data_IF_234641626702
#
_entry.id   IF_234641626702
#
_cell.length_a   1.000
_cell.length_b   1.000
_cell.length_c   1.000
_cell.angle_alpha   90.00
_cell.angle_beta   90.00
_cell.angle_gamma   90.00
#
_symmetry.space_group_name_H-M   'P 1'
#
loop_
_entity.id
_entity.type
_entity.pdbx_description
1 polymer ?
#
# COMPACT_ATOMS: atom_id res chain seq x y z
N UNK A 1 -5.54 -29.29 20.83
CA UNK A 1 -3.99 -29.38 20.78
C UNK A 1 -2.87 -28.96 20.80
N UNK A 2 -1.72 -29.08 22.17
CA UNK A 2 -1.18 -27.98 21.94
C UNK A 2 0.51 -28.47 21.56
N UNK A 3 0.91 -27.90 20.31
CA UNK A 3 2.37 -28.45 19.59
C UNK A 3 3.27 -27.43 20.75
N UNK A 4 4.10 -27.81 21.08
CA UNK A 4 5.51 -27.32 21.53
C UNK A 4 6.52 -27.23 21.46
N UNK A 5 7.10 -26.64 20.74
CA UNK A 5 8.25 -26.11 21.15
C UNK A 5 9.58 -27.31 20.73
N UNK A 6 10.14 -26.57 19.73
CA UNK A 6 11.88 -27.43 19.27
C UNK A 6 12.53 -26.08 19.11
N UNK A 7 12.97 -25.85 20.18
CA UNK A 7 14.27 -25.07 20.24
C UNK A 7 15.96 -24.83 19.65
N UNK A 8 16.53 -25.26 18.71
CA UNK A 8 17.77 -25.58 18.18
C UNK A 8 18.55 -24.34 18.12
N UNK A 9 19.50 -24.53 19.25
CA UNK A 9 20.43 -23.44 20.01
C UNK A 9 21.98 -23.99 18.96
N UNK A 10 22.49 -23.53 18.09
CA UNK A 10 23.75 -23.55 17.64
C UNK A 10 25.02 -22.62 18.34
N UNK A 11 26.09 -23.30 19.19
CA UNK A 11 26.72 -22.26 19.53
C UNK A 11 28.55 -21.71 18.82
N UNK A 12 28.28 -20.45 18.73
CA UNK A 12 29.83 -20.24 19.37
C UNK A 12 31.05 -21.23 18.70
N UNK A 13 32.43 -20.23 17.70
CA UNK A 13 33.92 -20.25 18.38
C UNK A 13 34.53 -20.87 17.42
N UNK A 14 35.17 -19.96 16.69
CA UNK A 14 36.83 -19.92 15.54
C UNK A 14 37.41 -19.07 16.24
N UNK A 15 38.70 -19.04 16.55
CA UNK A 15 39.76 -18.03 17.27
C UNK A 15 40.59 -17.38 16.36
N UNK A 16 40.97 -16.75 17.13
CA UNK A 16 42.07 -15.88 16.85
C UNK A 16 43.56 -16.07 15.57
N UNK A 17 44.03 -15.06 15.15
CA UNK A 17 44.86 -14.77 15.04
C UNK A 17 45.74 -13.62 15.03
N UNK A 18 46.60 -13.22 15.82
CA UNK A 18 47.47 -12.01 15.81
C UNK A 18 48.91 -12.67 15.09
N UNK A 19 49.59 -11.95 14.70
CA UNK A 19 50.94 -11.92 14.55
C UNK A 19 51.43 -10.40 13.91
N UNK A 20 52.40 -9.98 14.47
CA UNK A 20 52.75 -8.60 14.20
C UNK A 20 54.67 -8.84 13.82
N UNK A 21 54.56 -7.36 13.91
CA UNK A 21 56.11 -7.05 13.35
C UNK A 21 56.60 -7.04 11.91
N UNK A 22 57.56 -6.25 11.71
CA UNK A 22 58.66 -4.99 12.18
C UNK A 22 58.68 -3.52 11.91
N UNK A 23 58.84 -2.07 12.38
CA UNK A 23 58.91 -0.77 11.53
C UNK A 23 60.34 -0.65 11.35
N UNK A 24 59.76 0.02 10.12
CA UNK A 24 61.22 0.07 9.86
C UNK A 24 61.37 2.37 9.70
N UNK A 25 61.88 2.56 10.23
CA UNK A 25 63.14 3.34 9.71
C UNK A 25 61.74 5.31 9.35
N UNK A 26 62.68 6.42 10.03
CA UNK A 26 61.97 7.60 9.83
C UNK A 26 62.37 7.90 8.26
N UNK A 27 61.78 8.56 7.67
CA UNK A 27 62.08 9.36 6.71
C UNK A 27 62.02 10.41 6.71
N UNK A 28 63.51 10.94 6.23
CA UNK A 28 63.75 12.61 6.27
C UNK A 28 62.58 13.62 5.99
N UNK A 29 62.39 14.53 6.16
CA UNK A 29 61.27 15.79 5.46
C UNK A 29 61.28 15.97 4.03
N UNK A 30 60.95 16.13 2.90
CA UNK A 30 61.32 16.45 1.70
C UNK A 30 61.15 17.57 2.12
N UNK A 31 61.72 18.51 1.21
CA UNK A 31 62.10 19.94 1.31
C UNK A 31 61.21 20.17 1.05
N UNK A 32 60.39 21.71 1.71
CA UNK A 32 59.03 22.62 1.51
C UNK A 32 58.95 23.11 0.39
N UNK A 33 58.36 22.67 -0.61
CA UNK A 33 57.41 22.82 -1.87
C UNK A 33 56.89 24.20 -1.59
N UNK A 34 57.23 25.35 -1.34
CA UNK A 34 56.53 26.29 -1.65
C UNK A 34 55.17 25.67 -1.95
N UNK A 35 54.04 25.94 -0.68
CA UNK A 35 52.73 26.12 -0.95
C UNK A 35 52.46 27.27 -1.90
N UNK A 36 51.88 26.64 -3.43
CA UNK A 36 51.04 27.07 -3.90
C UNK A 36 49.59 27.76 -3.57
N UNK A 37 49.18 28.47 -3.90
CA UNK A 37 48.02 29.29 -3.24
C UNK A 37 46.96 28.11 -3.64
N UNK A 38 46.30 28.03 -2.63
CA UNK A 38 44.69 27.40 -2.70
C UNK A 38 43.88 28.22 -3.24
N UNK A 39 43.98 27.90 -4.64
CA UNK A 39 42.81 28.94 -5.39
C UNK A 39 41.75 28.29 -4.59
N UNK A 40 40.27 29.09 -4.38
CA UNK A 40 39.29 28.81 -3.72
C UNK A 40 38.42 28.47 -4.64
N UNK A 41 37.53 27.55 -4.51
CA UNK A 41 36.82 27.29 -5.35
C UNK A 41 35.86 28.03 -6.10
N UNK A 42 35.78 28.40 -7.03
CA UNK A 42 35.08 29.57 -7.36
C UNK A 42 33.52 29.41 -7.17
N UNK A 43 32.93 30.33 -6.43
CA UNK A 43 31.41 29.81 -6.13
C UNK A 43 30.43 29.76 -7.45
N UNK A 44 29.81 29.21 -7.68
CA UNK A 44 29.10 28.52 -8.70
C UNK A 44 28.18 29.94 -8.98
N UNK A 45 28.10 30.06 -10.28
CA UNK A 45 27.21 31.15 -10.45
C UNK A 45 25.96 31.24 -9.79
N UNK A 46 25.16 31.96 -9.30
CA UNK A 46 23.98 32.40 -8.85
C UNK A 46 23.28 32.21 -10.42
N UNK A 47 22.24 31.66 -10.18
CA UNK A 47 21.33 32.17 -11.00
C UNK A 47 20.75 33.50 -11.32
N UNK A 48 20.57 34.11 -12.71
CA UNK A 48 20.08 35.44 -13.05
C UNK A 48 18.55 35.22 -12.43
N UNK A 49 18.03 36.32 -11.70
CA UNK A 49 16.97 35.96 -11.30
C UNK A 49 16.16 35.86 -12.13
N UNK A 50 16.44 36.11 -13.13
CA UNK A 50 15.19 36.18 -14.51
C UNK A 50 15.19 34.45 -14.94
N UNK A 51 15.61 33.57 -14.86
CA UNK A 51 16.18 32.09 -15.30
C UNK A 51 15.10 31.36 -13.48
N UNK A 52 15.19 31.97 -12.47
CA UNK A 52 14.54 31.37 -11.26
C UNK A 52 13.09 31.37 -11.19
N UNK A 53 12.73 32.81 -11.60
CA UNK A 53 11.07 32.84 -11.66
C UNK A 53 10.53 32.15 -12.47
N UNK A 54 11.31 31.83 -14.10
CA UNK A 54 10.35 30.51 -14.99
C UNK A 54 10.75 29.40 -14.78
N UNK A 55 11.97 28.94 -13.75
CA UNK A 55 12.07 27.30 -13.26
C UNK A 55 10.59 26.97 -12.35
N UNK A 56 10.79 28.52 -10.97
CA UNK A 56 9.50 28.26 -10.19
C UNK A 56 8.10 27.99 -11.19
N UNK A 57 8.24 29.03 -11.87
CA UNK A 57 6.83 28.70 -12.41
C UNK A 57 6.40 27.45 -13.38
N UNK A 58 7.42 27.01 -13.85
CA UNK A 58 7.03 25.64 -14.70
C UNK A 58 7.05 24.64 -13.36
N UNK A 59 7.62 24.52 -12.41
CA UNK A 59 7.49 23.61 -11.20
C UNK A 59 6.59 23.86 -10.63
N UNK A 60 5.87 24.62 -10.08
CA UNK A 60 4.28 25.31 -9.60
C UNK A 60 3.25 24.26 -10.61
N UNK A 61 3.53 24.63 -12.05
CA UNK A 61 2.84 24.24 -12.67
C UNK A 61 2.88 22.50 -12.79
N UNK A 62 3.58 22.04 -12.72
CA UNK A 62 3.61 20.43 -12.93
C UNK A 62 3.47 20.21 -11.25
N UNK A 63 3.45 20.93 -10.20
CA UNK A 63 3.12 20.70 -9.07
C UNK A 63 1.23 20.66 -9.37
N UNK A 64 0.67 21.69 -9.77
CA UNK A 64 -0.14 21.81 -9.80
C UNK A 64 -1.11 20.36 -10.51
N UNK A 65 -0.82 20.59 -11.51
CA UNK A 65 -0.58 19.46 -12.54
C UNK A 65 -0.98 17.96 -11.60
N UNK A 66 -0.01 17.96 -10.82
CA UNK A 66 0.31 16.61 -9.89
C UNK A 66 -1.20 16.38 -9.06
N UNK A 67 -1.26 17.77 -8.68
CA UNK A 67 -2.25 17.31 -7.60
C UNK A 67 -3.91 17.42 -8.04
N UNK A 68 -4.04 17.74 -9.25
CA UNK A 68 -5.70 17.41 -10.01
C UNK A 68 -5.58 16.59 -10.70
N UNK A 69 -4.39 15.50 -11.14
CA UNK A 69 -4.15 14.74 -12.02
C UNK A 69 -4.25 13.60 -10.82
N UNK A 70 -3.72 13.57 -9.34
CA UNK A 70 -4.89 12.84 -8.37
C UNK A 70 -5.99 12.77 -7.25
N UNK A 71 -6.36 14.38 -8.33
CA UNK A 71 -7.80 14.90 -7.18
C UNK A 71 -7.67 15.26 -6.20
N UNK A 72 -6.14 15.64 -5.27
CA UNK A 72 -6.06 15.93 -4.33
C UNK A 72 -6.65 17.48 -3.61
N UNK A 73 -6.95 18.33 -4.53
CA UNK A 73 -7.85 19.34 -4.46
C UNK A 73 -9.06 19.14 -3.80
N UNK A 74 -9.39 18.05 -3.81
CA UNK A 74 -10.95 17.68 -2.81
C UNK A 74 -10.55 17.59 -1.33
N UNK A 75 -8.93 16.75 -1.62
CA UNK A 75 -9.01 16.15 -0.10
C UNK A 75 -7.77 17.60 0.81
N UNK A 76 -7.54 18.37 -0.12
CA UNK A 76 -6.80 19.60 0.86
C UNK A 76 -7.42 21.10 -0.19
N UNK A 77 -8.26 21.55 0.55
CA UNK A 77 -9.32 22.65 -0.67
C UNK A 77 -8.13 24.01 -0.05
N UNK A 78 -8.00 23.94 1.09
CA UNK A 78 -7.66 25.64 1.22
C UNK A 78 -6.51 25.70 1.15
N UNK A 79 -5.10 24.80 1.29
CA UNK A 79 -3.84 24.89 0.85
C UNK A 79 -3.90 24.85 -0.68
N UNK A 80 -4.36 24.45 -1.27
CA UNK A 80 -4.52 24.57 -2.85
C UNK A 80 -5.26 25.83 -3.54
N UNK A 81 -6.16 26.26 -3.03
CA UNK A 81 -6.69 27.19 -3.46
C UNK A 81 -5.82 28.49 -3.07
N UNK A 82 -4.93 28.71 -1.53
CA UNK A 82 -4.27 29.83 -1.75
C UNK A 82 -3.11 29.75 -2.70
N UNK A 83 -2.50 28.37 -3.16
CA UNK A 83 -1.80 28.54 -4.00
C UNK A 83 -2.20 28.77 -5.41
N UNK A 84 -3.23 28.31 -5.77
CA UNK A 84 -3.65 28.80 -7.25
C UNK A 84 -4.05 30.36 -6.82
N UNK A 85 -4.14 31.30 -6.02
CA UNK A 85 -4.31 32.32 -5.90
C UNK A 85 -2.78 33.01 -6.14
N UNK A 86 -1.97 32.61 -5.41
CA UNK A 86 -0.28 32.77 -5.60
C UNK A 86 0.31 32.70 -6.91
N UNK A 87 -0.39 31.77 -7.39
CA UNK A 87 -0.13 31.03 -9.13
C UNK A 87 -0.02 32.12 -9.87
N UNK A 88 -1.64 32.39 -10.01
CA UNK A 88 -2.14 33.57 -10.52
C UNK A 88 -1.97 35.13 -10.89
N UNK A 89 -1.50 35.49 -9.30
CA UNK A 89 -0.68 36.32 -9.03
C UNK A 89 0.73 36.89 -9.50
N UNK A 90 1.63 35.30 -9.62
CA UNK A 90 2.93 35.53 -10.25
C UNK A 90 3.15 35.25 -11.69
N UNK A 91 1.73 34.62 -11.92
CA UNK A 91 1.88 34.43 -13.44
C UNK A 91 1.63 36.14 -14.25
N UNK A 92 0.55 37.02 -13.45
CA UNK A 92 0.05 38.49 -14.08
C UNK A 92 1.86 39.66 -13.40
N UNK A 93 2.60 38.96 -12.64
CA UNK A 93 4.10 39.78 -12.78
C UNK A 93 4.83 39.16 -13.22
N UNK A 94 5.37 37.82 -14.08
CA UNK A 94 5.99 37.42 -14.95
C UNK A 94 6.70 38.00 -15.98
N UNK A 95 5.89 39.16 -16.45
CA UNK A 95 6.29 40.13 -17.79
C UNK A 95 6.63 41.32 -16.94
N UNK A 96 6.38 42.08 -16.26
CA UNK A 96 6.67 43.02 -15.92
C UNK A 96 7.14 43.62 -14.34
N UNK A 97 7.30 42.14 -13.30
CA UNK A 97 7.96 42.53 -12.15
C UNK A 97 8.42 40.90 -12.04
N UNK A 98 9.72 40.25 -12.47
CA UNK A 98 9.93 39.05 -12.06
C UNK A 98 10.24 38.67 -10.25
N UNK A 99 10.58 40.15 -10.23
CA UNK A 99 10.83 39.69 -8.70
C UNK A 99 9.86 39.38 -7.67
N UNK A 100 8.56 40.23 -8.08
CA UNK A 100 7.48 40.03 -7.23
C UNK A 100 7.00 38.74 -7.89
N UNK A 101 7.14 38.05 -8.62
CA UNK A 101 6.53 36.78 -9.26
C UNK A 101 7.33 35.58 -9.33
N UNK A 102 8.62 35.39 -8.63
CA UNK A 102 9.47 34.94 -7.96
C UNK A 102 9.18 34.61 -6.62
N UNK A 103 8.30 35.76 -5.86
CA UNK A 103 8.18 35.77 -4.21
C UNK A 103 6.88 35.00 -4.49
N UNK A 104 6.00 35.45 -5.31
CA UNK A 104 4.54 34.52 -5.00
C UNK A 104 4.73 33.31 -5.49
N UNK A 105 5.79 32.46 -6.25
CA UNK A 105 6.27 31.18 -6.22
C UNK A 105 6.73 30.50 -5.14
N UNK A 106 7.45 31.26 -4.94
CA UNK A 106 7.76 30.95 -3.44
C UNK A 106 7.08 30.57 -1.95
N UNK A 107 6.15 31.73 -2.02
CA UNK A 107 5.12 31.28 -1.57
C UNK A 107 4.07 30.14 -2.08
N UNK A 108 3.81 30.06 -3.07
CA UNK A 108 2.45 28.86 -4.15
C UNK A 108 3.68 28.00 -4.02
N UNK A 109 4.75 26.86 -4.01
CA UNK A 109 5.32 26.14 -4.25
C UNK A 109 4.73 25.47 -2.65
N UNK A 110 5.63 25.81 -1.66
CA UNK A 110 4.93 24.87 -0.51
C UNK A 110 3.38 24.77 -0.19
N UNK A 111 2.50 25.16 -0.64
CA UNK A 111 1.08 25.39 -0.30
C UNK A 111 0.99 24.06 -1.59
N UNK A 112 0.79 24.14 -2.29
CA UNK A 112 1.06 22.92 -3.27
C UNK A 112 1.70 21.52 -2.73
N UNK A 113 2.79 21.42 -2.33
CA UNK A 113 3.51 20.40 -1.39
C UNK A 113 2.72 19.91 -0.08
N UNK A 114 1.97 21.30 0.37
CA UNK A 114 1.02 20.59 1.84
C UNK A 114 0.02 19.83 1.23
N UNK A 115 -0.28 20.04 0.46
CA UNK A 115 -1.76 19.83 -0.84
C UNK A 115 -1.46 18.30 -0.64
N UNK A 116 -0.52 18.13 -1.63
CA UNK A 116 -0.09 16.59 -2.02
C UNK A 116 -0.02 16.13 -0.46
N UNK A 117 0.75 16.27 -0.06
CA UNK A 117 0.92 15.66 1.71
C UNK A 117 -0.64 15.39 2.30
N UNK A 118 -1.19 15.94 2.29
CA UNK A 118 -2.34 16.19 3.57
C UNK A 118 -3.23 15.39 2.09
N UNK A 119 -3.51 16.14 1.10
CA UNK A 119 -4.40 15.57 0.15
C UNK A 119 -4.16 13.93 0.18
N UNK A 120 -3.02 13.30 -0.43
CA UNK A 120 -2.82 12.06 0.09
C UNK A 120 -2.80 11.40 1.11
N UNK A 121 -2.77 11.65 2.53
CA UNK A 121 -2.55 11.24 3.81
C UNK A 121 -4.28 10.78 4.11
N UNK A 122 -5.09 12.02 3.80
CA UNK A 122 -6.60 11.75 3.85
C UNK A 122 -7.12 10.84 2.77
N UNK A 123 -6.50 11.01 1.67
CA UNK A 123 -7.17 9.58 0.25
C UNK A 123 -6.86 8.49 0.68
N UNK A 124 -5.50 8.14 1.14
CA UNK A 124 -5.05 6.70 1.88
C UNK A 124 -6.13 6.04 3.23
N UNK A 125 -6.31 7.32 3.96
CA UNK A 125 -6.74 7.01 5.38
C UNK A 125 -8.44 6.50 4.40
N UNK A 126 -9.06 6.84 3.71
CA UNK A 126 -10.37 6.50 3.09
C UNK A 126 -10.21 5.44 2.48
N UNK A 127 -9.21 5.02 1.63
CA UNK A 127 -8.87 4.03 0.83
C UNK A 127 -8.72 2.76 1.77
N UNK A 128 -7.68 3.17 2.87
CA UNK A 128 -7.45 1.92 3.94
C UNK A 128 -8.59 1.56 4.11
N UNK A 129 -9.85 2.60 5.11
CA UNK A 129 -10.92 2.53 6.35
C UNK A 129 -11.99 1.64 4.75
N UNK A 130 -11.78 1.63 3.83
CA UNK A 130 -12.73 0.77 2.61
C UNK A 130 -12.55 -0.38 2.77
N UNK A 131 -11.25 -0.41 2.72
CA UNK A 131 -10.67 -2.33 2.39
C UNK A 131 -10.56 -2.73 4.10
N UNK A 132 -10.94 -2.26 5.12
CA UNK A 132 -11.00 -2.68 6.49
C UNK A 132 -12.26 -3.39 6.41
N UNK A 133 -13.18 -2.34 6.09
CA UNK A 133 -14.45 -2.31 6.08
C UNK A 133 -14.87 -3.61 5.45
N UNK A 134 -14.27 -3.72 4.28
CA UNK A 134 -14.51 -5.08 3.11
C UNK A 134 -14.31 -6.03 3.51
N UNK A 135 -12.71 -6.10 4.09
CA UNK A 135 -11.74 -7.28 4.71
C UNK A 135 -13.03 -7.80 6.10
N UNK A 136 -13.84 -7.10 7.19
CA UNK A 136 -14.94 -7.27 7.99
C UNK A 136 -16.01 -8.12 7.64
N UNK A 137 -16.36 -7.34 6.46
CA UNK A 137 -17.83 -8.20 5.29
C UNK A 137 -17.28 -9.64 5.01
N UNK A 138 -15.65 -9.96 4.84
CA UNK A 138 -15.58 -10.72 3.79
C UNK A 138 -15.21 -11.94 5.32
N UNK A 139 -14.69 -12.14 6.48
CA UNK A 139 -14.48 -12.18 7.37
C UNK A 139 -15.67 -13.00 8.05
N UNK A 140 -16.67 -12.05 8.16
CA UNK A 140 -18.42 -12.39 8.46
C UNK A 140 -18.99 -13.52 7.73
N UNK A 141 -18.70 -13.38 6.07
CA UNK A 141 -19.16 -14.74 5.78
C UNK A 141 -18.24 -15.47 5.13
N UNK A 142 -16.65 -15.77 6.61
CA UNK A 142 -16.11 -16.98 6.72
C UNK A 142 -15.33 -17.28 5.26
N UNK A 143 -15.24 -16.19 4.52
CA UNK A 143 -14.27 -16.22 2.86
C UNK A 143 -13.16 -16.38 3.30
N UNK A 144 -12.19 -16.51 4.60
CA UNK A 144 -10.68 -17.06 4.76
C UNK A 144 -11.03 -18.79 4.68
N UNK A 145 -12.22 -19.10 4.82
CA UNK A 145 -12.44 -20.74 4.74
C UNK A 145 -12.64 -21.00 3.32
N UNK A 146 -14.55 -20.46 3.21
CA UNK A 146 -14.99 -20.64 2.41
C UNK A 146 -14.60 -19.77 0.40
N UNK A 147 -13.57 -18.92 0.67
CA UNK A 147 -12.78 -18.52 -0.59
C UNK A 147 -11.43 -18.15 -0.33
N UNK A 148 -10.81 -18.66 -0.13
CA UNK A 148 -9.62 -19.11 0.86
C UNK A 148 -8.62 -18.25 -0.28
N UNK A 149 -8.55 -18.55 -1.21
CA UNK A 149 -7.86 -18.30 -2.80
C UNK A 149 -7.75 -16.17 -2.60
N UNK A 150 -9.33 -16.45 -3.16
CA UNK A 150 -9.43 -14.78 -3.56
C UNK A 150 -9.43 -13.87 -1.97
N UNK A 151 -9.62 -14.25 -0.75
CA UNK A 151 -9.49 -13.68 0.35
C UNK A 151 -7.61 -13.81 0.71
N UNK A 152 -7.15 -14.71 0.10
CA UNK A 152 -5.49 -14.26 0.74
C UNK A 152 -5.03 -13.46 -0.67
N UNK A 153 -5.50 -13.76 -1.69
CA UNK A 153 -5.18 -12.54 -3.29
C UNK A 153 -5.50 -11.02 -2.58
N UNK A 154 -6.59 -10.76 -1.97
CA UNK A 154 -7.10 -9.90 -1.27
C UNK A 154 -6.28 -9.01 -0.32
N UNK A 155 -5.92 -9.78 0.72
CA UNK A 155 -5.32 -9.56 1.85
C UNK A 155 -3.79 -9.46 1.75
N UNK A 156 -3.28 -9.76 0.38
CA UNK A 156 -1.96 -9.70 0.03
C UNK A 156 -1.35 -7.90 -0.76
N UNK A 157 -2.60 -7.88 -1.47
CA UNK A 157 -2.75 -6.50 -1.96
C UNK A 157 -2.84 -5.39 -0.89
N UNK A 158 -3.64 -5.45 0.21
CA UNK A 158 -3.72 -4.48 1.21
C UNK A 158 -2.42 -4.92 1.57
N UNK A 159 -1.71 -5.63 1.79
CA UNK A 159 -0.54 -5.72 2.31
C UNK A 159 0.82 -5.39 1.99
N UNK A 160 0.55 -4.94 0.38
CA UNK A 160 1.09 -4.18 -0.88
C UNK A 160 0.60 -2.56 -0.56
N UNK A 161 -0.47 -2.29 -0.54
CA UNK A 161 -0.84 -1.07 -0.26
C UNK A 161 -0.02 -0.50 1.03
N UNK A 162 -0.07 -1.41 2.02
CA UNK A 162 1.22 -0.95 3.37
C UNK A 162 2.43 -0.35 2.90
N UNK A 163 2.99 -1.50 2.56
CA UNK A 163 4.27 -1.06 1.88
C UNK A 163 4.62 0.08 0.95
N UNK A 164 3.90 0.41 -0.39
CA UNK A 164 3.47 1.55 -1.06
C UNK A 164 3.45 2.66 -0.03
N UNK A 165 2.59 2.62 0.76
CA UNK A 165 2.32 3.75 1.93
C UNK A 165 3.88 3.89 2.17
N UNK A 166 4.81 3.24 3.21
CA UNK A 166 6.42 3.13 3.73
C UNK A 166 7.04 3.85 2.74
N UNK A 167 6.82 3.28 1.56
CA UNK A 167 8.27 3.61 0.27
C UNK A 167 7.09 5.26 -0.15
N UNK A 168 6.67 6.33 0.48
CA UNK A 168 5.49 6.86 -0.53
C UNK A 168 5.49 7.27 -2.02
N UNK A 169 5.28 5.82 -2.15
CA UNK A 169 4.51 5.99 -3.63
C UNK A 169 2.71 5.65 -3.45
N UNK A 170 2.63 6.85 -3.17
CA UNK A 170 1.10 7.28 -2.67
C UNK A 170 0.02 7.18 -3.35
N UNK A 171 0.11 7.42 -4.56
CA UNK A 171 -0.82 6.99 -5.65
C UNK A 171 -1.04 5.46 -5.78
N UNK A 172 0.30 4.70 -6.09
CA UNK A 172 0.08 3.60 -5.94
C UNK A 172 -0.80 2.74 -4.64
N UNK A 173 -0.28 3.10 -3.33
CA UNK A 173 -1.29 2.96 -2.14
C UNK A 173 -2.34 2.97 -2.15
N UNK A 174 -3.24 4.16 -2.80
CA UNK A 174 -4.56 4.57 -2.96
C UNK A 174 -5.37 3.65 -4.07
N UNK A 175 -4.76 3.18 -4.95
CA UNK A 175 -4.93 2.20 -5.84
C UNK A 175 -5.18 0.79 -5.10
N UNK A 176 -4.11 0.56 -4.79
CA UNK A 176 -3.67 -0.70 -4.14
C UNK A 176 -4.78 -1.27 -2.97
N UNK A 177 -5.38 -0.19 -1.77
CA UNK A 177 -6.24 -0.40 -1.07
C UNK A 177 -7.67 -0.20 -1.76
N UNK A 178 -8.05 0.54 -2.92
CA UNK A 178 -9.06 0.30 -3.86
C UNK A 178 -9.17 -1.37 -4.52
N UNK A 179 -8.13 -1.95 -5.04
CA UNK A 179 -7.60 -3.62 -5.65
C UNK A 179 -8.32 -4.50 -4.28
N UNK A 180 -7.95 -4.05 -3.05
CA UNK A 180 -7.91 -5.09 -2.12
C UNK A 180 -9.60 -4.79 -1.26
N UNK A 181 -10.12 -3.95 -1.56
CA UNK A 181 -11.41 -3.37 -1.35
C UNK A 181 -12.42 -4.68 -2.22
N UNK A 182 -11.87 -4.40 -3.57
CA UNK A 182 -12.51 -5.18 -4.02
C UNK A 182 -12.69 -6.62 -4.59
N UNK A 183 -11.00 -6.91 -4.00
CA UNK A 183 -11.07 -8.52 -3.92
C UNK A 183 -11.17 -8.78 -3.00
N UNK A 184 -11.74 -8.10 -1.43
CA UNK A 184 -12.29 -8.83 -0.22
C UNK A 184 -13.61 -8.58 -0.28
N UNK A 185 -14.12 -7.88 -1.18
CA UNK A 185 -16.06 -8.00 -1.76
C UNK A 185 -16.07 -9.22 -2.50
N UNK A 186 -15.28 -9.44 -3.02
CA UNK A 186 -15.74 -10.51 -4.83
C UNK A 186 -15.06 -11.84 -3.52
N UNK A 187 -14.55 -12.12 -2.25
CA UNK A 187 -14.53 -13.14 -1.60
C UNK A 187 -15.50 -13.67 -0.86
N UNK A 188 -16.19 -11.98 -0.20
CA UNK A 188 -17.23 -11.96 0.62
C UNK A 188 -18.06 -12.60 -0.16
N UNK A 189 -18.39 -12.37 -1.36
CA UNK A 189 -19.71 -12.79 -2.04
C UNK A 189 -19.49 -14.06 -2.67
N UNK A 190 -18.36 -14.51 -2.67
CA UNK A 190 -17.87 -16.40 -3.40
C UNK A 190 -18.25 -17.34 -2.41
N UNK A 191 -17.97 -16.47 -0.65
CA UNK A 191 -18.11 -16.90 0.53
C UNK A 191 -19.73 -17.68 0.96
N UNK A 192 -20.31 -16.76 0.50
CA UNK A 192 -21.67 -16.07 0.22
C UNK A 192 -22.59 -17.64 -0.51
N UNK A 193 -22.22 -17.40 -1.99
CA UNK A 193 -22.35 -18.56 -2.57
C UNK A 193 -22.19 -19.88 -2.47
N UNK A 194 -21.05 -19.98 -2.05
CA UNK A 194 -20.58 -21.42 -1.57
C UNK A 194 -21.52 -21.85 0.18
N UNK A 195 -21.98 -20.83 0.78
CA UNK A 195 -22.70 -21.74 2.17
C UNK A 195 -24.29 -21.55 1.18
N UNK A 196 -24.45 -20.75 0.46
CA UNK A 196 -26.16 -21.17 0.05
C UNK A 196 -26.27 -22.53 -0.82
N UNK A 197 -25.35 -22.92 -1.78
CA UNK A 197 -25.08 -24.60 -2.79
C UNK A 197 -24.64 -25.37 -1.39
N UNK A 198 -24.05 -25.28 -0.39
CA UNK A 198 -24.01 -26.29 0.60
C UNK A 198 -25.43 -26.39 1.30
N UNK A 199 -25.61 -25.65 1.87
CA UNK A 199 -27.50 -25.31 2.27
C UNK A 199 -27.81 -26.08 1.23
N UNK A 200 -28.64 -25.79 0.00
CA UNK A 200 -28.87 -26.88 -1.06
C UNK A 200 -28.44 -28.37 -1.25
N UNK A 201 -27.01 -28.44 -0.87
CA UNK A 201 -26.52 -29.73 -1.01
C UNK A 201 -27.32 -30.66 0.59
N UNK A 202 -27.30 -29.84 1.30
CA UNK A 202 -27.85 -31.10 2.57
C UNK A 202 -29.38 -31.38 2.53
N UNK A 203 -30.01 -29.97 2.24
CA UNK A 203 -31.33 -30.07 1.93
C UNK A 203 -31.61 -31.34 1.46
N UNK A 204 -31.39 -31.26 -0.01
CA UNK A 204 -31.17 -32.89 -1.15
C UNK A 204 -30.69 -33.90 -0.48
N UNK A 205 -29.71 -33.89 0.23
CA UNK A 205 -29.17 -35.18 1.43
C UNK A 205 -30.44 -35.72 2.15
N UNK A 206 -31.29 -34.78 2.95
CA UNK A 206 -31.96 -35.11 3.97
C UNK A 206 -33.23 -35.48 3.34
N UNK A 207 -33.39 -34.88 2.18
CA UNK A 207 -34.76 -35.35 1.52
C UNK A 207 -34.55 -36.99 0.90
N UNK A 208 -33.02 -37.09 0.16
CA UNK A 208 -32.46 -38.64 -0.08
C UNK A 208 -32.89 -40.07 1.24
N UNK A 209 -32.16 -39.53 2.35
CA UNK A 209 -32.48 -40.09 3.48
C UNK A 209 -33.58 -40.43 3.54
N UNK A 210 -34.89 -39.48 3.87
CA UNK A 210 -36.13 -39.86 3.77
C UNK A 210 -36.64 -40.54 3.13
N UNK A 211 -36.88 -40.65 1.80
CA UNK A 211 -36.75 -41.12 0.94
C UNK A 211 -36.23 -43.20 1.21
N UNK A 212 -35.56 -43.03 1.37
CA UNK A 212 -34.40 -44.09 1.45
C UNK A 212 -34.81 -44.79 2.54
N UNK A 213 -35.23 -44.39 3.91
CA UNK A 213 -35.81 -44.96 5.06
C UNK A 213 -37.36 -45.26 4.97
N UNK A 214 -38.35 -44.25 4.55
CA UNK A 214 -39.43 -45.32 3.80
C UNK A 214 -39.26 -46.34 2.93
N UNK A 215 -38.49 -46.32 2.26
CA UNK A 215 -38.51 -47.42 1.21
C UNK A 215 -37.48 -48.70 2.31
N UNK A 216 -36.73 -48.71 3.26
CA UNK A 216 -36.83 -49.66 4.15
C UNK A 216 -37.97 -50.00 4.99
N UNK A 217 -38.59 -48.80 5.37
CA UNK A 217 -39.81 -49.76 6.38
C UNK A 217 -40.59 -50.68 4.98
N UNK A 218 -41.04 -50.26 4.16
CA UNK A 218 -42.40 -50.67 3.41
C UNK A 218 -41.48 -52.15 2.79
N UNK A 219 -40.19 -52.28 2.46
CA UNK A 219 -39.34 -53.75 2.78
C UNK A 219 -39.48 -54.40 3.93
N UNK A 220 -39.40 -53.60 5.05
CA UNK A 220 -39.69 -54.11 6.64
C UNK A 220 -41.42 -54.84 6.61
N UNK A 221 -42.06 -54.51 6.23
CA UNK A 221 -43.29 -54.68 6.18
C UNK A 221 -44.14 -55.34 5.18
N UNK A 222 -43.20 -55.64 3.97
CA UNK A 222 -43.58 -56.93 2.67
C UNK A 222 -42.88 -58.14 3.97
N UNK A 223 -41.56 -58.38 4.12
CA UNK A 223 -41.28 -59.12 5.00
C UNK A 223 -41.71 -59.86 6.06
N UNK A 224 -42.41 -58.98 6.64
CA UNK A 224 -42.89 -59.04 8.21
C UNK A 224 -44.51 -59.54 7.66
N UNK A 225 -44.89 -59.87 6.58
CA UNK A 225 -46.41 -60.58 6.58
C UNK A 225 -45.87 -61.92 6.45
N UNK A 226 -46.47 -62.94 7.26
CA UNK A 226 -46.27 -64.05 7.14
C UNK A 226 -47.17 -64.64 6.05
N UNK A 227 -46.48 -65.13 5.33
CA UNK A 227 -47.14 -65.73 3.91
C UNK A 227 -48.00 -66.62 4.59
N UNK A 228 -48.87 -66.09 4.40
CA UNK A 228 -50.50 -66.78 4.58
C UNK A 228 -50.75 -68.39 3.65
N UNK A 229 -50.60 -69.58 4.39
CA UNK A 229 -51.09 -70.43 4.06
C UNK A 229 -51.67 -71.09 3.23
N UNK A 230 -50.29 -71.55 2.43
CA UNK A 230 -50.92 -72.31 1.26
C UNK A 230 -51.74 -73.75 2.21
N UNK A 231 -53.42 -73.42 2.12
CA UNK A 231 -54.28 -74.91 3.11
C UNK A 231 -54.12 -76.21 1.93
#
# INVERSE_FOLDING_TARGET
MRFKLFMVLIAASFALSCAGAPPPVPESPPPVAEAAPVVAPAPEPVPAPSAAADEKMALAKDRRAYVLKNGLEAYAPEPFAQAEKLLGEAEAALSSDRATAEARLDAALPLYDATIKDGFAKKIEESRAAADEAQKKADAEKAKVAAKEEYAAAAATYTRAKASVSSSRFPEAVLEYGEATTGFDAAAKLAAERRIAALEALEKADAVLSETEERLKAIEEEMGKPEGGVQ
#
